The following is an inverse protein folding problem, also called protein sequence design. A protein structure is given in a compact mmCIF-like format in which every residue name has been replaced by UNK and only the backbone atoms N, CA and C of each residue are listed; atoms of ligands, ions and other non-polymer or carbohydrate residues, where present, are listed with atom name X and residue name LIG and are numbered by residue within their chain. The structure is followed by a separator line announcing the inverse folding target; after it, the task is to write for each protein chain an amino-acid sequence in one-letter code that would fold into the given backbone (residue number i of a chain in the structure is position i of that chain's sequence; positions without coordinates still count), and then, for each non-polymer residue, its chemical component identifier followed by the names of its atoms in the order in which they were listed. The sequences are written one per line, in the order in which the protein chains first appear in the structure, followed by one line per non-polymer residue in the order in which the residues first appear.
data_IF_965222213691
#
_entry.id   IF_965222213691
#
_cell.length_a   1.000
_cell.length_b   1.000
_cell.length_c   1.000
_cell.angle_alpha   90.00
_cell.angle_beta   90.00
_cell.angle_gamma   90.00
#
_symmetry.space_group_name_H-M   'P 1'
#
loop_
_entity.id
_entity.type
_entity.pdbx_description
1 polymer ?
#
# COMPACT_ATOMS: atom_id res chain seq x y z
N UNK A 1 21.81 11.13 31.45
CA UNK A 1 22.47 11.36 30.39
C UNK A 1 23.10 9.85 30.23
N UNK A 2 22.78 9.10 28.47
CA UNK A 2 23.39 8.38 28.19
C UNK A 2 24.40 8.75 26.56
N UNK A 3 25.10 8.57 26.08
CA UNK A 3 26.01 9.07 25.19
C UNK A 3 26.62 7.54 24.51
N UNK A 4 26.69 7.93 23.09
CA UNK A 4 26.64 7.17 22.24
C UNK A 4 26.95 8.09 20.70
N UNK A 5 26.43 7.22 19.24
CA UNK A 5 27.29 7.68 17.86
C UNK A 5 25.62 7.68 17.05
N UNK A 6 25.86 8.44 16.24
CA UNK A 6 24.30 8.28 15.03
C UNK A 6 25.30 7.14 14.28
N UNK A 7 24.09 6.08 14.60
CA UNK A 7 24.82 4.78 13.83
C UNK A 7 24.30 4.72 12.07
N UNK A 8 22.72 5.28 11.85
CA UNK A 8 22.43 5.97 10.62
C UNK A 8 21.04 6.66 10.63
N UNK A 9 21.07 6.94 9.55
CA UNK A 9 19.95 8.51 9.32
C UNK A 9 19.04 7.59 7.75
N UNK A 10 18.02 8.51 7.67
CA UNK A 10 17.02 7.68 6.74
C UNK A 10 16.33 6.49 6.98
N UNK A 11 16.41 6.35 8.35
CA UNK A 11 15.80 4.83 8.71
C UNK A 11 14.34 4.74 8.61
N UNK A 12 13.94 3.70 8.01
CA UNK A 12 12.82 3.51 7.78
C UNK A 12 11.91 2.14 8.95
N UNK A 13 11.34 2.21 9.83
CA UNK A 13 10.68 1.31 10.82
C UNK A 13 9.74 0.59 10.22
N UNK A 14 8.90 1.19 8.91
CA UNK A 14 7.86 0.84 8.06
C UNK A 14 6.68 1.25 9.63
N UNK A 15 6.57 2.28 10.23
CA UNK A 15 5.74 2.49 11.84
C UNK A 15 4.77 3.70 11.28
N UNK A 16 5.16 4.31 9.93
CA UNK A 16 4.27 5.23 9.06
C UNK A 16 4.84 5.74 7.84
N UNK A 17 4.28 6.53 6.83
CA UNK A 17 4.18 6.99 5.66
C UNK A 17 5.50 8.26 6.12
N UNK A 18 6.08 8.78 7.61
CA UNK A 18 6.89 9.81 7.50
C UNK A 18 8.02 9.16 8.06
N UNK A 19 8.32 7.75 8.03
CA UNK A 19 9.38 7.35 8.87
C UNK A 19 11.10 7.88 7.99
N UNK A 20 11.45 8.74 8.87
CA UNK A 20 12.92 9.19 8.61
C UNK A 20 13.90 9.26 9.95
N UNK A 21 13.94 8.16 10.69
CA UNK A 21 14.83 7.96 12.02
C UNK A 21 16.58 8.28 11.87
N UNK A 22 16.08 9.19 13.06
CA UNK A 22 17.85 9.26 13.44
C UNK A 22 18.20 7.73 14.11
N UNK A 23 18.93 6.81 13.76
CA UNK A 23 19.43 5.50 14.51
C UNK A 23 21.03 5.64 15.42
N UNK A 24 20.36 5.70 16.37
CA UNK A 24 21.24 5.67 17.52
C UNK A 24 21.73 4.63 18.07
N UNK A 25 22.79 4.56 18.64
CA UNK A 25 23.60 3.29 19.63
C UNK A 25 23.06 3.61 21.25
N UNK A 26 23.04 4.99 21.23
CA UNK A 26 22.98 5.50 22.96
C UNK A 26 22.15 4.45 23.04
N UNK A 27 22.05 4.45 24.66
CA UNK A 27 21.03 3.66 25.33
C UNK A 27 19.74 4.09 25.43
N UNK A 28 18.77 4.42 24.91
CA UNK A 28 17.39 4.58 24.94
C UNK A 28 16.61 3.62 26.21
N UNK A 29 16.11 4.06 26.55
CA UNK A 29 14.71 3.17 27.97
C UNK A 29 13.58 3.93 27.74
N UNK A 30 12.37 3.00 28.13
CA UNK A 30 11.55 3.58 28.78
C UNK A 30 11.18 4.56 29.53
N UNK A 31 10.79 5.94 29.79
CA UNK A 31 10.63 7.22 30.50
C UNK A 31 12.00 7.95 29.86
N UNK A 32 12.77 7.82 28.75
CA UNK A 32 13.24 8.70 27.94
C UNK A 32 12.52 9.10 26.22
N UNK A 33 11.77 8.87 26.39
CA UNK A 33 10.89 8.90 24.87
C UNK A 33 9.97 10.49 25.18
N UNK A 34 10.90 11.17 23.98
CA UNK A 34 10.00 12.33 24.01
C UNK A 34 10.98 13.43 24.56
N UNK A 35 12.08 12.80 25.07
CA UNK A 35 13.62 13.57 25.71
C UNK A 35 14.59 13.94 24.23
N UNK A 36 15.56 14.76 24.62
CA UNK A 36 16.06 15.60 23.67
C UNK A 36 17.24 14.58 23.08
N UNK A 37 17.56 14.26 21.86
CA UNK A 37 18.97 14.15 21.54
C UNK A 37 19.76 15.33 20.97
N UNK A 38 21.28 15.21 21.91
CA UNK A 38 21.75 16.21 21.29
C UNK A 38 23.19 16.03 20.73
N UNK A 39 23.91 16.94 20.11
CA UNK A 39 25.19 16.51 19.80
C UNK A 39 26.19 17.30 21.08
N UNK A 40 27.39 17.24 20.28
CA UNK A 40 28.31 17.53 21.66
C UNK A 40 28.67 18.90 22.03
N UNK A 41 28.01 19.95 21.01
CA UNK A 41 27.75 21.18 21.39
C UNK A 41 26.66 21.63 22.05
N UNK A 42 25.86 20.46 21.93
CA UNK A 42 23.68 20.61 22.96
C UNK A 42 22.88 21.26 22.19
N UNK A 43 23.35 21.22 20.62
CA UNK A 43 22.40 21.48 20.04
C UNK A 43 21.21 20.49 20.25
N UNK A 44 20.11 20.52 19.88
CA UNK A 44 18.83 19.44 19.50
C UNK A 44 19.62 19.02 17.88
N UNK A 45 19.48 17.66 17.99
CA UNK A 45 19.49 16.99 16.45
C UNK A 45 18.43 15.77 16.62
N UNK A 46 17.58 15.88 17.25
CA UNK A 46 16.37 14.51 17.10
C UNK A 46 15.41 14.26 18.88
N UNK A 47 14.56 13.91 18.04
CA UNK A 47 13.47 13.93 19.66
C UNK A 47 13.65 11.98 19.51
N UNK A 48 14.30 11.41 20.86
CA UNK A 48 13.76 9.57 20.94
C UNK A 48 12.76 9.66 21.20
N UNK A 49 12.74 8.68 20.20
CA UNK A 49 11.13 8.18 19.75
C UNK A 49 10.90 6.43 20.30
N UNK A 50 11.62 5.54 19.57
CA UNK A 50 11.44 4.33 19.59
C UNK A 50 12.86 3.56 20.26
N UNK A 51 12.57 2.28 20.07
CA UNK A 51 14.08 1.34 20.21
C UNK A 51 13.29 0.11 19.25
N UNK A 52 14.76 -0.32 19.00
CA UNK A 52 14.51 -2.25 18.44
C UNK A 52 14.48 -3.20 19.61
N UNK A 53 13.88 -3.51 20.29
CA UNK A 53 14.35 -4.47 21.50
C UNK A 53 13.17 -6.06 21.50
N UNK A 54 13.55 -6.55 21.26
CA UNK A 54 13.74 -7.77 21.63
C UNK A 54 12.58 -8.37 22.91
N UNK A 55 12.83 -7.74 24.41
CA UNK A 55 12.86 -7.85 25.42
C UNK A 55 12.42 -6.14 26.32
N UNK A 56 12.20 -5.28 25.79
CA UNK A 56 11.93 -3.99 26.10
C UNK A 56 13.05 -3.32 26.41
N UNK A 57 13.94 -4.20 26.54
CA UNK A 57 15.47 -2.85 27.05
C UNK A 57 16.48 -2.42 25.67
N UNK A 58 16.86 -1.85 25.98
CA UNK A 58 17.92 -1.27 24.35
C UNK A 58 18.95 -2.37 24.42
N UNK A 59 19.17 -2.63 23.28
CA UNK A 59 20.31 -3.62 22.56
C UNK A 59 20.89 -2.91 21.88
N UNK A 60 21.50 -1.11 22.15
CA UNK A 60 21.85 -0.33 21.12
C UNK A 60 21.25 -0.21 19.50
N UNK A 61 19.92 -0.09 19.75
CA UNK A 61 19.52 0.07 18.32
C UNK A 61 17.96 1.11 19.30
N UNK A 62 18.75 2.32 18.79
CA UNK A 62 17.55 3.57 19.36
C UNK A 62 17.37 4.36 18.55
N UNK A 63 15.90 4.98 18.29
CA UNK A 63 15.42 5.93 16.67
C UNK A 63 15.22 7.31 17.58
N UNK A 64 15.22 8.07 16.59
CA UNK A 64 14.85 9.55 17.08
C UNK A 64 14.31 10.43 15.88
N UNK A 65 13.39 11.36 15.68
CA UNK A 65 12.83 11.82 14.82
C UNK A 65 13.49 13.01 14.98
N UNK A 66 14.33 13.47 13.73
CA UNK A 66 14.97 14.54 13.57
C UNK A 66 14.78 15.78 13.68
N UNK A 67 15.27 16.67 14.40
CA UNK A 67 14.13 17.75 14.89
C UNK A 67 13.95 18.90 13.74
N UNK A 68 14.45 18.82 13.12
CA UNK A 68 14.01 19.54 11.48
C UNK A 68 12.84 19.48 11.20
N UNK A 69 12.44 17.93 11.67
CA UNK A 69 11.37 17.70 10.97
C UNK A 69 9.95 17.79 12.65
N UNK A 70 10.59 17.68 13.33
CA UNK A 70 9.93 18.11 14.78
C UNK A 70 9.29 19.36 14.94
N UNK A 71 10.55 20.51 14.10
CA UNK A 71 10.21 21.66 14.19
C UNK A 71 8.68 22.48 13.33
N UNK A 72 9.14 21.73 11.96
CA UNK A 72 7.46 21.69 12.01
C UNK A 72 6.04 21.51 12.05
N UNK A 73 5.97 20.76 12.82
CA UNK A 73 5.17 20.20 13.62
C UNK A 73 4.85 20.35 14.96
N UNK A 74 6.02 21.30 15.60
CA UNK A 74 5.65 21.81 16.93
C UNK A 74 4.96 23.54 16.66
N UNK A 75 5.47 23.95 15.42
CA UNK A 75 5.21 25.74 14.63
C UNK A 75 3.83 25.39 14.66
N UNK A 76 3.62 24.29 13.96
CA UNK A 76 1.82 24.18 13.55
C UNK A 76 1.36 23.90 15.44
N UNK A 77 1.88 22.54 15.91
CA UNK A 77 0.71 22.43 17.43
C UNK A 77 0.83 24.73 18.15
N UNK A 78 1.96 25.05 18.21
CA UNK A 78 2.34 25.98 19.13
C UNK A 78 0.90 27.38 18.43
N UNK A 79 0.65 27.32 17.00
CA UNK A 79 -0.91 28.61 16.75
C UNK A 79 -1.80 27.77 17.19
N UNK A 80 -1.99 26.68 17.88
CA UNK A 80 -3.61 26.44 18.53
C UNK A 80 -4.56 25.73 17.59
N UNK A 81 -3.86 24.94 16.89
CA UNK A 81 -4.50 23.97 15.73
C UNK A 81 -4.15 22.06 15.91
N UNK A 82 -5.51 21.36 15.58
CA UNK A 82 -4.36 19.75 15.41
C UNK A 82 -3.71 20.01 14.49
N UNK A 83 -3.01 18.92 13.94
CA UNK A 83 -2.21 18.34 12.96
C UNK A 83 -2.69 18.40 11.59
N UNK A 84 -3.28 19.31 11.23
CA UNK A 84 -4.20 18.89 9.84
C UNK A 84 -2.71 18.49 8.53
N UNK A 85 -3.09 17.40 7.94
CA UNK A 85 -1.85 16.78 6.72
C UNK A 85 -3.00 16.34 5.80
N UNK A 86 -2.81 16.47 4.66
CA UNK A 86 -3.46 16.57 3.35
C UNK A 86 -3.62 14.97 3.21
N UNK A 87 -4.99 15.00 2.42
CA UNK A 87 -5.59 13.26 2.84
C UNK A 87 -6.30 13.47 1.10
N UNK A 88 -5.68 12.18 0.34
CA UNK A 88 -5.75 12.22 -1.05
C UNK A 88 -7.35 10.64 -1.17
N UNK A 89 -7.43 9.82 -0.01
CA UNK A 89 -8.06 8.56 0.16
C UNK A 89 -8.15 7.32 -0.94
N UNK A 90 -6.14 7.12 -0.93
CA UNK A 90 -6.12 6.00 -2.36
C UNK A 90 -5.55 4.96 -0.70
N UNK A 91 -5.35 3.90 -1.18
CA UNK A 91 -4.96 2.80 -0.78
C UNK A 91 -3.60 2.23 -1.76
N UNK A 92 -2.04 2.61 -1.62
CA UNK A 92 -1.04 2.51 -2.84
C UNK A 92 -0.13 1.37 -2.17
N UNK A 93 0.59 0.93 -3.57
CA UNK A 93 1.57 0.07 -3.29
C UNK A 93 2.74 0.22 -3.99
N UNK A 94 4.03 -0.46 -3.93
CA UNK A 94 5.15 -0.49 -4.77
C UNK A 94 4.47 -0.83 -6.28
N UNK A 95 5.56 -0.18 -7.05
CA UNK A 95 5.51 -0.67 -8.63
C UNK A 95 6.63 -1.46 -9.18
N UNK A 96 6.92 -2.66 -8.51
CA UNK A 96 7.73 -3.32 -8.96
C UNK A 96 7.77 -3.58 -10.86
N UNK A 97 9.08 -4.27 -11.02
CA UNK A 97 9.12 -4.91 -12.21
C UNK A 97 8.46 -5.44 -12.94
N UNK A 98 7.57 -6.38 -12.43
CA UNK A 98 6.60 -7.43 -12.93
C UNK A 98 5.24 -6.39 -13.24
N UNK A 99 4.94 -6.09 -12.08
CA UNK A 99 4.12 -4.20 -12.17
C UNK A 99 4.04 -3.68 -13.62
N UNK A 100 4.95 -3.15 -13.55
CA UNK A 100 5.33 -2.19 -14.23
C UNK A 100 5.36 -2.71 -16.07
N UNK A 101 5.69 -3.98 -16.33
CA UNK A 101 5.44 -4.98 -17.39
C UNK A 101 4.33 -5.48 -17.81
N UNK A 102 3.18 -5.76 -16.53
CA UNK A 102 1.89 -5.66 -16.72
C UNK A 102 1.15 -4.94 -17.65
N UNK A 103 1.36 -3.72 -17.39
CA UNK A 103 0.92 -2.19 -17.06
C UNK A 103 0.97 -1.67 -18.28
N UNK A 104 2.38 -1.92 -18.49
CA UNK A 104 2.83 -1.45 -19.84
C UNK A 104 3.54 0.00 -19.56
N UNK A 105 3.63 0.09 -17.73
CA UNK A 105 5.42 0.71 -17.82
C UNK A 105 6.97 0.60 -18.14
N UNK A 106 7.10 1.79 -18.80
CA UNK A 106 8.12 1.62 -19.40
C UNK A 106 9.63 1.46 -18.08
N UNK A 107 9.76 1.82 -17.05
CA UNK A 107 10.57 1.51 -16.06
C UNK A 107 9.33 1.30 -14.39
N UNK A 108 10.03 0.53 -13.32
CA UNK A 108 9.14 0.91 -11.86
C UNK A 108 9.75 1.89 -11.54
N UNK A 109 8.28 2.53 -11.05
CA UNK A 109 8.31 3.67 -10.66
C UNK A 109 6.60 3.98 -10.21
N UNK A 110 6.65 5.26 -9.23
CA UNK A 110 5.30 5.51 -8.87
C UNK A 110 4.40 4.83 -7.61
N UNK A 111 3.32 5.21 -7.20
CA UNK A 111 2.54 4.35 -6.36
C UNK A 111 1.37 3.80 -6.89
N UNK A 112 1.11 2.49 -7.22
CA UNK A 112 -0.30 2.24 -8.10
C UNK A 112 -1.42 1.97 -6.61
N UNK A 113 -2.42 2.81 -7.19
CA UNK A 113 -3.74 2.60 -6.56
C UNK A 113 -4.20 1.66 -6.84
N UNK A 114 -4.02 0.54 -5.12
CA UNK A 114 -5.02 -0.89 -5.12
C UNK A 114 -6.51 -0.36 -4.84
N UNK A 115 -6.83 0.93 -4.27
CA UNK A 115 -8.12 0.80 -3.79
C UNK A 115 -8.86 2.38 -3.87
N UNK A 116 -9.55 3.25 -4.46
CA UNK A 116 -9.71 4.33 -4.08
C UNK A 116 -11.24 4.49 -3.01
N UNK A 117 -10.77 4.99 -1.77
CA UNK A 117 -11.79 5.41 -1.09
C UNK A 117 -13.24 5.99 -1.46
N UNK A 118 -14.53 5.74 -1.72
CA UNK A 118 -15.66 6.32 -1.94
C UNK A 118 -15.73 7.31 -1.14
N UNK A 119 -16.28 8.86 -2.04
CA UNK A 119 -16.17 9.92 -1.83
C UNK A 119 -15.24 10.79 -1.31
N UNK A 120 -14.16 10.26 -1.64
CA UNK A 120 -12.85 10.75 -0.91
C UNK A 120 -12.46 12.03 -2.34
N UNK A 121 -11.20 12.60 -1.86
CA UNK A 121 -10.82 13.71 -3.31
C UNK A 121 -10.65 13.04 -4.28
N UNK A 122 -10.03 11.81 -4.56
CA UNK A 122 -9.79 10.73 -5.32
C UNK A 122 -10.53 10.57 -6.31
N UNK A 123 -11.52 10.13 -5.14
CA UNK A 123 -12.35 9.36 -6.43
C UNK A 123 -13.52 10.44 -6.84
N UNK A 124 -13.19 11.98 -6.53
CA UNK A 124 -13.72 12.83 -7.13
C UNK A 124 -13.12 13.58 -8.19
N UNK A 125 -11.81 13.48 -8.11
CA UNK A 125 -11.21 13.50 -9.46
C UNK A 125 -11.09 12.29 -10.29
N UNK A 126 -11.53 11.53 -9.97
CA UNK A 126 -11.58 10.38 -11.56
C UNK A 126 -10.39 9.62 -11.55
N UNK A 127 -9.75 9.80 -10.14
CA UNK A 127 -8.94 8.24 -9.87
C UNK A 127 -9.52 7.28 -9.56
N UNK A 128 -8.76 6.10 -9.91
CA UNK A 128 -9.32 4.64 -10.60
C UNK A 128 -8.41 3.61 -10.03
N UNK A 129 -8.75 2.40 -9.62
CA UNK A 129 -7.97 1.00 -9.08
C UNK A 129 -7.33 0.82 -10.33
N UNK A 130 -5.86 0.86 -10.25
CA UNK A 130 -5.14 0.42 -11.11
C UNK A 130 -4.59 1.70 -11.64
N UNK A 131 -4.71 2.58 -11.36
CA UNK A 131 -3.80 3.51 -11.85
C UNK A 131 -2.86 3.67 -11.08
N UNK A 132 -1.18 4.59 -11.82
CA UNK A 132 -0.38 4.89 -11.25
C UNK A 132 0.14 6.28 -11.15
N UNK A 133 0.07 6.44 -10.14
CA UNK A 133 0.06 7.74 -9.68
C UNK A 133 1.84 7.92 -10.03
N UNK A 134 2.60 9.00 -11.28
CA UNK A 134 3.53 9.21 -11.21
C UNK A 134 4.39 11.04 -10.83
N UNK A 135 3.88 11.45 -10.32
CA UNK A 135 3.32 13.07 -9.94
C UNK A 135 2.27 13.63 -9.12
N UNK A 136 2.79 14.29 -8.23
CA UNK A 136 2.07 14.99 -7.18
C UNK A 136 2.24 16.58 -7.12
N UNK A 137 1.38 17.29 -6.83
CA UNK A 137 1.82 19.13 -6.68
C UNK A 137 3.28 19.45 -7.48
N UNK A 138 3.54 18.82 -8.65
CA UNK A 138 4.94 19.24 -9.53
C UNK A 138 5.95 18.37 -8.73
N UNK A 139 5.84 17.45 -7.81
CA UNK A 139 7.15 16.52 -7.33
C UNK A 139 6.88 14.98 -8.46
N UNK A 140 7.96 14.50 -8.80
CA UNK A 140 8.27 13.49 -9.10
C UNK A 140 7.25 12.34 -8.18
N UNK A 141 6.78 11.07 -8.02
CA UNK A 141 6.58 10.31 -7.18
C UNK A 141 7.24 8.45 -7.73
N UNK A 142 8.48 8.39 -7.08
CA UNK A 142 9.35 7.18 -7.25
C UNK A 142 8.76 5.67 -6.85
N UNK A 143 8.10 6.43 -5.40
CA UNK A 143 7.81 5.33 -4.60
C UNK A 143 6.15 5.70 -4.27
N UNK A 144 6.05 4.65 -3.22
CA UNK A 144 4.52 4.95 -2.21
C UNK A 144 4.37 6.28 -1.03
N UNK A 145 5.95 6.29 -0.41
CA UNK A 145 6.22 7.16 0.58
C UNK A 145 6.66 8.24 -0.13
N UNK A 146 6.89 8.60 -1.61
CA UNK A 146 7.32 10.03 -1.84
C UNK A 146 5.53 10.62 -2.11
N UNK A 147 4.94 9.77 -2.39
CA UNK A 147 3.39 9.97 -2.91
C UNK A 147 2.55 10.64 -1.10
N UNK A 148 2.56 9.53 -0.09
CA UNK A 148 2.25 9.38 1.06
C UNK A 148 2.68 11.32 1.71
N UNK A 149 4.16 11.40 1.65
CA UNK A 149 4.77 12.59 2.01
C UNK A 149 4.45 13.77 1.34
N UNK A 150 4.14 13.73 -0.46
CA UNK A 150 3.84 14.85 -0.91
C UNK A 150 2.31 14.96 -0.62
N UNK A 151 1.47 14.09 -0.29
CA UNK A 151 -0.17 14.82 -0.18
C UNK A 151 0.19 15.44 1.66
N UNK A 152 0.76 14.71 2.44
CA UNK A 152 0.68 15.09 3.30
C UNK A 152 1.23 16.83 3.61
N UNK A 153 2.49 17.06 2.85
CA UNK A 153 2.91 18.63 2.87
C UNK A 153 1.72 19.68 2.18
N UNK A 154 0.97 19.25 1.68
CA UNK A 154 0.06 20.19 0.55
C UNK A 154 -1.30 20.39 2.19
N UNK A 155 -1.50 21.03 1.69
CA UNK A 155 -2.36 21.88 2.56
C UNK A 155 -3.91 21.40 2.27
N UNK A 156 -4.76 21.18 3.37
CA UNK A 156 -5.87 20.69 2.86
C UNK A 156 -6.68 21.56 2.42
N UNK A 157 -7.99 21.23 1.33
CA UNK A 157 -8.44 22.71 0.68
C UNK A 157 -7.38 22.93 -0.64
N UNK A 158 -6.82 22.42 -0.58
CA UNK A 158 -5.53 22.67 -2.26
C UNK A 158 -5.89 22.48 -2.74
N UNK A 159 -6.08 22.46 -4.57
CA UNK A 159 -6.02 22.18 -5.45
C UNK A 159 -5.08 21.30 -6.35
N UNK A 160 -4.51 20.38 -6.47
CA UNK A 160 -3.24 20.08 -7.24
C UNK A 160 -3.44 19.15 -8.14
N UNK A 161 -2.04 19.52 -9.32
CA UNK A 161 -2.38 18.58 -10.06
C UNK A 161 -1.47 17.05 -9.64
N UNK A 162 -2.55 15.71 -10.14
CA UNK A 162 -1.93 14.65 -10.38
C UNK A 162 -1.67 14.26 -11.48
N UNK A 163 -0.39 13.87 -11.39
CA UNK A 163 0.24 12.94 -12.92
C UNK A 163 -0.35 11.65 -12.98
N UNK A 164 -1.14 10.93 -13.61
CA UNK A 164 -1.33 9.32 -13.71
C UNK A 164 -0.75 8.14 -14.59
N UNK A 165 -0.39 7.64 -14.92
CA UNK A 165 -0.15 6.45 -15.77
C UNK A 165 -1.84 5.35 -15.62
N UNK A 166 -2.73 5.28 -16.57
CA UNK A 166 -3.85 4.67 -16.82
C UNK A 166 -3.86 4.06 -18.00
N UNK A 167 -4.16 2.29 -18.38
CA UNK A 167 -4.11 1.80 -19.61
C UNK A 167 -3.45 2.03 -20.83
N UNK A 168 -2.41 2.00 -20.16
CA UNK A 168 -1.21 2.35 -21.27
C UNK A 168 -0.32 3.68 -21.39
N UNK A 169 -0.95 4.85 -20.84
CA UNK A 169 -0.97 6.02 -21.27
C UNK A 169 -1.15 7.06 -19.97
N UNK A 170 -0.40 7.89 -20.58
CA UNK A 170 -0.05 9.00 -19.47
C UNK A 170 -1.34 10.21 -19.11
N UNK A 171 -1.41 10.53 -18.28
CA UNK A 171 -2.88 11.48 -17.59
C UNK A 171 -2.73 12.59 -16.94
N UNK A 172 -3.24 13.75 -16.83
CA UNK A 172 -2.80 14.92 -15.96
C UNK A 172 -4.24 14.67 -15.41
N UNK A 173 -4.33 14.86 -14.13
CA UNK A 173 -5.63 15.56 -13.70
C UNK A 173 -5.66 16.62 -12.56
N UNK A 174 -6.87 17.00 -12.18
CA UNK A 174 -6.57 17.60 -11.08
C UNK A 174 -7.00 17.04 -9.81
N UNK A 175 -6.90 17.27 -8.40
CA UNK A 175 -7.48 16.36 -7.08
C UNK A 175 -7.94 17.47 -6.57
N UNK A 176 -8.70 17.89 -5.65
CA UNK A 176 -8.11 18.40 -4.64
C UNK A 176 -7.94 17.55 -3.40
N UNK A 177 -7.21 18.45 -2.02
CA UNK A 177 -6.52 17.59 -1.14
C UNK A 177 -7.79 17.73 0.42
N UNK A 178 -8.30 16.42 0.83
CA UNK A 178 -8.96 16.80 1.84
C UNK A 178 -8.09 16.67 3.46
N UNK A 179 -8.85 16.48 4.03
CA UNK A 179 -8.50 16.38 5.41
C UNK A 179 -8.12 14.67 5.92
N UNK A 180 -6.66 14.68 6.98
CA UNK A 180 -6.66 13.45 7.78
C UNK A 180 -8.12 12.64 8.31
N UNK A 181 -9.03 13.76 9.07
CA UNK A 181 -10.29 13.39 9.82
C UNK A 181 -11.28 12.92 9.26
N UNK A 182 -10.92 12.62 7.85
CA UNK A 182 -11.74 12.24 6.50
C UNK A 182 -11.61 10.75 6.44
N UNK A 183 -10.02 10.40 6.72
CA UNK A 183 -10.00 8.94 6.95
C UNK A 183 -10.30 7.91 8.06
N UNK A 184 -11.27 8.51 9.20
CA UNK A 184 -11.42 7.51 10.43
C UNK A 184 -12.80 7.35 10.00
N UNK A 185 -13.37 7.70 8.93
CA UNK A 185 -14.81 6.97 8.39
C UNK A 185 -14.41 5.90 8.06
N UNK A 186 -13.84 4.90 7.33
CA UNK A 186 -14.22 4.11 6.77
C UNK A 186 -13.29 2.45 7.46
N UNK A 187 -12.22 2.70 8.73
CA UNK A 187 -12.13 1.61 9.20
C UNK A 187 -12.46 0.87 9.81
N UNK A 188 -13.44 -0.60 10.03
CA UNK A 188 -13.86 -1.08 10.98
C UNK A 188 -13.72 -2.44 10.17
N UNK A 189 -13.29 -3.98 10.16
CA UNK A 189 -13.23 -4.93 10.65
C UNK A 189 -12.11 -6.25 10.26
N UNK A 190 -11.65 -7.05 11.51
CA UNK A 190 -11.53 -8.46 10.97
C UNK A 190 -11.86 -9.27 11.58
N UNK A 191 -12.36 -10.30 11.53
CA UNK A 191 -11.46 -11.39 12.52
C UNK A 191 -11.91 -13.19 12.17
N UNK A 192 -10.73 -13.69 12.28
CA UNK A 192 -10.36 -15.33 11.62
C UNK A 192 -11.30 -16.53 11.83
N UNK A 193 -11.62 -17.13 11.03
CA UNK A 193 -11.01 -19.02 11.23
C UNK A 193 -11.78 -19.83 11.03
N UNK A 194 -11.37 -20.82 9.86
CA UNK A 194 -11.92 -22.12 9.69
C UNK A 194 -12.36 -22.86 8.24
N UNK A 195 -11.97 -23.89 7.79
CA UNK A 195 -12.59 -24.66 6.85
C UNK A 195 -13.11 -25.79 7.54
N UNK A 196 -13.46 -26.82 6.41
CA UNK A 196 -13.54 -27.10 4.78
C UNK A 196 -15.02 -27.75 4.47
N UNK A 197 -15.18 -27.60 2.52
CA UNK A 197 -15.13 -29.00 1.94
C UNK A 197 -15.22 -28.60 0.20
N UNK A 198 -15.46 -29.67 -0.35
CA UNK A 198 -15.01 -28.99 -1.88
C UNK A 198 -16.19 -29.52 -2.67
N UNK A 199 -16.49 -28.32 -3.78
CA UNK A 199 -16.95 -28.68 -5.21
C UNK A 199 -16.52 -27.98 -6.71
N UNK A 200 -15.90 -28.91 -7.21
CA UNK A 200 -15.68 -28.51 -8.53
C UNK A 200 -14.91 -26.81 -8.79
N UNK A 201 -14.12 -26.35 -9.10
CA UNK A 201 -13.74 -25.15 -9.76
C UNK A 201 -12.88 -25.73 -11.07
N UNK A 202 -13.29 -24.29 -12.01
CA UNK A 202 -12.64 -24.45 -13.08
C UNK A 202 -11.11 -24.37 -13.36
N UNK A 203 -10.08 -25.07 -14.05
CA UNK A 203 -8.50 -24.90 -13.99
C UNK A 203 -8.24 -24.12 -14.85
N UNK A 204 -7.55 -23.01 -14.42
CA UNK A 204 -6.65 -21.93 -15.18
C UNK A 204 -5.32 -22.67 -15.29
N UNK A 205 -4.44 -23.51 -16.84
CA UNK A 205 -3.89 -24.31 -16.68
C UNK A 205 -2.38 -23.86 -17.09
N UNK A 206 -2.24 -22.44 -17.19
CA UNK A 206 -1.23 -21.36 -16.93
C UNK A 206 -0.68 -21.05 -15.78
N UNK A 207 -1.67 -20.67 -15.05
CA UNK A 207 -0.93 -20.02 -13.82
C UNK A 207 -1.16 -21.25 -12.16
N UNK A 208 -1.49 -22.01 -12.66
CA UNK A 208 -1.78 -22.76 -11.30
C UNK A 208 -2.65 -22.23 -11.17
N UNK A 209 -3.79 -21.95 -11.45
CA UNK A 209 -4.88 -21.46 -10.47
C UNK A 209 -6.33 -22.20 -10.44
N UNK A 210 -6.72 -22.55 -9.35
CA UNK A 210 -8.31 -23.17 -9.43
C UNK A 210 -9.43 -22.57 -9.18
N UNK A 211 -10.11 -21.34 -9.94
CA UNK A 211 -11.15 -20.44 -9.37
C UNK A 211 -12.33 -20.82 -9.91
N UNK A 212 -13.35 -20.74 -8.41
CA UNK A 212 -14.70 -20.98 -8.22
C UNK A 212 -15.57 -19.75 -8.13
N UNK A 213 -16.49 -19.78 -8.31
CA UNK A 213 -17.77 -18.42 -8.20
C UNK A 213 -18.05 -18.06 -6.46
N UNK A 214 -18.06 -16.91 -5.97
CA UNK A 214 -18.89 -16.63 -4.93
C UNK A 214 -20.17 -16.96 -4.71
N UNK A 215 -20.34 -18.36 -4.24
CA UNK A 215 -21.84 -19.22 -3.21
C UNK A 215 -21.88 -18.69 -2.03
N UNK A 216 -23.37 -18.68 -1.89
CA UNK A 216 -23.80 -18.20 -0.84
C UNK A 216 -22.80 -19.10 0.67
N UNK A 217 -22.40 -19.90 0.12
CA UNK A 217 -21.99 -20.89 1.71
C UNK A 217 -20.22 -20.10 1.70
N UNK A 218 -19.33 -19.80 0.64
CA UNK A 218 -18.25 -19.20 0.39
C UNK A 218 -18.10 -17.98 1.17
N UNK A 219 -19.40 -17.29 0.44
CA UNK A 219 -19.66 -15.47 1.66
C UNK A 219 -19.69 -15.96 2.28
N UNK A 220 -20.15 -16.66 3.49
CA UNK A 220 -20.15 -16.72 4.92
C UNK A 220 -19.05 -17.04 5.27
N UNK A 221 -17.95 -18.13 4.41
CA UNK A 221 -16.85 -18.53 4.88
C UNK A 221 -16.06 -17.65 5.10
N UNK A 222 -15.95 -16.68 3.94
CA UNK A 222 -14.67 -15.20 3.84
C UNK A 222 -15.65 -14.07 4.43
N UNK A 223 -16.78 -13.97 5.15
CA UNK A 223 -17.27 -13.12 5.93
C UNK A 223 -17.58 -11.51 4.86
N UNK A 224 -17.92 -12.09 3.34
CA UNK A 224 -17.77 -11.07 2.18
C UNK A 224 -19.43 -10.49 2.14
N UNK A 225 -19.47 -9.51 1.27
CA UNK A 225 -20.69 -9.15 1.62
C UNK A 225 -21.75 -9.67 0.46
N UNK A 226 -22.93 -9.25 0.54
CA UNK A 226 -23.65 -9.73 -0.66
C UNK A 226 -22.79 -9.09 -1.77
N UNK A 227 -22.90 -7.63 -1.98
CA UNK A 227 -22.40 -7.18 -2.99
C UNK A 227 -21.54 -7.29 -3.57
N UNK A 228 -20.08 -8.14 -3.46
CA UNK A 228 -19.21 -8.33 -3.47
C UNK A 228 -19.34 -9.38 -4.84
N UNK A 229 -18.22 -9.02 -5.65
CA UNK A 229 -18.22 -9.52 -7.13
C UNK A 229 -16.73 -10.35 -7.01
N UNK A 230 -16.36 -11.20 -8.11
CA UNK A 230 -15.54 -12.05 -8.35
C UNK A 230 -15.29 -13.07 -8.14
N UNK A 231 -13.70 -14.16 -8.69
CA UNK A 231 -13.79 -15.42 -8.61
C UNK A 231 -12.88 -15.73 -7.39
N UNK A 232 -13.42 -16.72 -6.46
CA UNK A 232 -12.74 -17.97 -5.03
C UNK A 232 -11.49 -18.48 -5.72
N UNK A 233 -10.24 -17.92 -5.43
CA UNK A 233 -9.14 -19.16 -5.16
C UNK A 233 -9.61 -20.09 -4.85
N UNK A 234 -9.69 -21.15 -4.98
CA UNK A 234 -10.06 -22.70 -3.91
C UNK A 234 -8.71 -22.85 -3.68
N UNK A 235 -7.89 -23.35 -5.32
CA UNK A 235 -6.46 -23.64 -4.68
C UNK A 235 -5.51 -22.82 -5.76
N UNK A 236 -4.07 -23.04 -5.07
CA UNK A 236 -2.98 -22.91 -5.69
C UNK A 236 -2.12 -24.01 -5.97
N UNK A 237 -1.55 -24.29 -7.31
CA UNK A 237 -0.61 -25.51 -7.36
C UNK A 237 0.89 -24.59 -6.92
N UNK A 238 1.30 -25.60 -5.46
CA UNK A 238 2.46 -24.68 -4.79
C UNK A 238 3.50 -24.90 -6.18
N UNK A 239 3.94 -25.46 -7.54
CA UNK A 239 5.18 -25.70 -8.07
C UNK A 239 4.61 -24.73 -9.15
N UNK A 240 3.74 -23.73 -9.20
CA UNK A 240 3.45 -22.82 -10.38
C UNK A 240 3.47 -21.39 -9.92
N UNK A 241 3.76 -20.68 -10.75
CA UNK A 241 3.94 -18.75 -10.94
C UNK A 241 3.17 -18.11 -9.78
N UNK A 242 1.66 -18.67 -10.03
CA UNK A 242 0.50 -18.40 -8.87
C UNK A 242 1.02 -18.70 -7.69
N UNK A 243 1.37 -19.26 -7.15
CA UNK A 243 1.95 -19.78 -5.76
C UNK A 243 3.40 -19.04 -5.32
N UNK A 244 4.11 -18.60 -6.36
CA UNK A 244 5.87 -17.81 -6.31
C UNK A 244 4.98 -16.53 -5.84
N UNK A 245 4.05 -15.87 -6.83
CA UNK A 245 3.84 -14.42 -6.88
C UNK A 245 2.83 -14.61 -5.56
N UNK A 246 2.66 -15.06 -4.66
CA UNK A 246 2.26 -15.26 -3.40
C UNK A 246 0.87 -15.05 -3.70
N UNK A 247 -0.35 -15.61 -4.26
CA UNK A 247 -1.24 -15.65 -4.28
C UNK A 247 -1.48 -16.85 -3.35
N UNK A 248 -2.85 -17.28 -2.82
CA UNK A 248 -3.46 -17.73 -1.47
C UNK A 248 -4.47 -18.65 -1.84
N UNK A 249 -5.11 -19.77 -1.58
CA UNK A 249 -6.61 -20.06 -1.33
C UNK A 249 -7.13 -19.26 -0.24
N UNK A 250 -8.54 -19.00 -0.63
CA UNK A 250 -9.34 -17.93 -0.15
C UNK A 250 -9.37 -15.87 -0.58
N UNK A 251 -8.34 -16.26 -1.66
CA UNK A 251 -8.32 -14.51 -2.02
C UNK A 251 -9.02 -14.79 -2.86
N UNK A 252 -9.80 -13.61 -3.01
CA UNK A 252 -10.68 -13.45 -4.09
C UNK A 252 -9.95 -12.63 -5.11
N UNK A 253 -10.32 -12.61 -6.39
CA UNK A 253 -9.84 -12.17 -7.43
C UNK A 253 -10.90 -11.48 -8.02
N UNK A 254 -10.65 -9.87 -7.97
CA UNK A 254 -12.10 -8.83 -8.27
C UNK A 254 -11.57 -7.87 -9.36
N UNK A 255 -10.42 -8.47 -10.41
CA UNK A 255 -10.19 -7.40 -11.34
C UNK A 255 -8.59 -8.40 -12.07
N UNK A 256 -8.88 -8.61 -13.60
CA UNK A 256 -7.44 -8.85 -14.12
C UNK A 256 -6.94 -7.84 -14.96
N UNK A 257 -6.01 -7.63 -14.72
CA UNK A 257 -5.21 -6.27 -15.22
C UNK A 257 -5.96 -5.04 -14.80
N UNK A 258 -6.03 -4.37 -15.52
CA UNK A 258 -7.24 -2.49 -15.10
C UNK A 258 -8.79 -3.39 -15.83
N UNK A 259 -9.05 -4.57 -15.47
CA UNK A 259 -10.52 -4.88 -15.81
C UNK A 259 -11.25 -5.36 -15.08
N UNK A 260 -12.35 -4.64 -13.96
CA UNK A 260 -13.35 -5.76 -13.00
C UNK A 260 -13.67 -7.13 -13.33
N UNK A 261 -13.62 -7.92 -12.43
CA UNK A 261 -14.72 -9.35 -13.11
C UNK A 261 -15.05 -9.86 -12.09
N UNK A 262 -16.55 -10.28 -12.37
CA UNK A 262 -17.86 -10.79 -11.87
C UNK A 262 -17.88 -11.96 -10.87
N UNK A 263 -16.89 -13.02 -11.75
CA UNK A 263 -17.12 -14.61 -11.59
C UNK A 263 -16.16 -15.37 -11.88
N UNK A 264 -15.97 -16.78 -11.86
CA UNK A 264 -15.24 -17.17 -12.03
C UNK A 264 -14.83 -17.27 -13.81
N UNK A 265 -15.77 -17.52 -14.27
CA UNK A 265 -15.91 -17.47 -15.67
C UNK A 265 -14.87 -15.97 -16.54
N UNK A 266 -15.43 -15.27 -16.14
CA UNK A 266 -14.76 -13.70 -16.61
C UNK A 266 -13.26 -13.52 -16.57
N UNK A 267 -12.88 -13.93 -14.90
CA UNK A 267 -11.37 -13.94 -14.45
C UNK A 267 -11.02 -14.96 -15.58
N UNK A 268 -11.18 -15.78 -16.18
CA UNK A 268 -10.19 -17.14 -16.42
C UNK A 268 -10.22 -16.97 -17.86
N UNK A 269 -11.48 -15.92 -18.55
CA UNK A 269 -11.35 -15.68 -20.12
C UNK A 269 -10.46 -14.26 -19.94
N UNK A 270 -10.80 -13.15 -18.96
CA UNK A 270 -9.49 -11.84 -19.04
C UNK A 270 -8.11 -12.56 -19.02
N UNK A 271 -8.00 -13.53 -17.67
CA UNK A 271 -6.46 -14.60 -17.82
C UNK A 271 -6.02 -14.97 -19.34
N UNK A 272 -7.08 -15.49 -19.64
CA UNK A 272 -6.31 -16.30 -21.43
C UNK A 272 -6.75 -14.96 -22.01
N UNK A 273 -6.84 -13.90 -22.04
CA UNK A 273 -6.51 -12.97 -22.77
C UNK A 273 -5.72 -12.38 -22.44
N UNK A 274 -5.02 -12.22 -21.44
CA UNK A 274 -3.75 -11.50 -20.76
C UNK A 274 -2.65 -12.13 -21.49
N UNK A 275 -2.97 -13.38 -21.51
CA UNK A 275 -1.69 -14.32 -22.19
C UNK A 275 -1.55 -14.34 -23.21
N UNK A 276 -2.75 -13.97 -24.40
CA UNK A 276 -2.16 -13.89 -25.42
C UNK A 276 -1.76 -12.86 -26.16
N UNK A 277 -2.07 -11.77 -25.36
CA UNK A 277 -1.29 -10.25 -25.57
C UNK A 277 0.09 -10.36 -25.50
N UNK A 278 0.85 -10.94 -25.44
CA UNK A 278 1.92 -11.65 -25.36
C UNK A 278 2.63 -10.44 -24.26
N UNK A 279 2.29 -10.22 -23.32
CA UNK A 279 2.74 -10.08 -21.72
C UNK A 279 3.15 -10.46 -21.45
N UNK A 280 4.80 -10.32 -20.79
CA UNK A 280 5.23 -11.54 -19.64
C UNK A 280 4.70 -12.04 -18.39
N UNK A 281 3.55 -10.77 -17.81
CA UNK A 281 3.31 -10.91 -16.49
C UNK A 281 1.16 -10.68 -16.59
N UNK A 282 0.37 -10.97 -15.74
CA UNK A 282 -0.96 -10.87 -15.84
C UNK A 282 -0.75 -10.07 -14.61
N UNK A 283 -1.76 -8.72 -14.18
CA UNK A 283 -2.09 -7.82 -13.14
C UNK A 283 -3.17 -8.78 -12.28
N UNK A 284 -2.90 -9.06 -11.49
CA UNK A 284 -4.13 -9.86 -10.91
C UNK A 284 -4.91 -9.36 -9.37
N UNK A 285 -5.96 -8.41 -9.22
CA UNK A 285 -6.48 -7.30 -8.04
C UNK A 285 -7.14 -8.54 -7.19
N UNK A 286 -6.50 -8.48 -6.11
CA UNK A 286 -7.09 -9.28 -5.27
C UNK A 286 -7.54 -9.05 -3.64
N UNK A 287 -8.86 -9.43 -3.50
CA UNK A 287 -8.92 -9.20 -2.27
C UNK A 287 -8.55 -9.95 -1.38
N UNK A 288 -8.29 -9.71 0.33
CA UNK A 288 -7.56 -10.91 1.19
C UNK A 288 -8.50 -10.37 2.25
N UNK A 289 -9.70 -9.44 2.11
CA UNK A 289 -10.39 -9.85 3.36
C UNK A 289 -10.42 -8.29 4.13
N UNK A 290 -8.97 -7.91 4.70
CA UNK A 290 -8.50 -6.40 4.70
C UNK A 290 -8.50 -5.25 4.12
N UNK A 291 -7.94 -5.65 2.80
CA UNK A 291 -6.88 -5.12 2.08
C UNK A 291 -7.02 -5.88 0.16
N UNK A 292 -7.32 -4.79 -0.58
CA UNK A 292 -7.35 -5.23 -1.70
C UNK A 292 -5.45 -5.17 -2.07
N UNK A 293 -5.37 -5.79 -2.67
CA UNK A 293 -3.64 -6.10 -3.64
C UNK A 293 -3.58 -6.36 -4.76
N UNK A 294 -2.93 -5.88 -5.43
CA UNK A 294 -2.53 -6.17 -6.56
C UNK A 294 -1.23 -7.30 -6.58
N UNK A 295 -0.67 -8.15 -7.44
CA UNK A 295 -0.50 -9.22 -7.72
C UNK A 295 0.24 -9.31 -9.18
N UNK A 296 1.48 -8.98 -9.15
CA UNK A 296 1.72 -9.74 -10.45
C UNK A 296 2.31 -11.48 -10.67
N UNK A 297 1.80 -11.97 -11.71
CA UNK A 297 2.01 -13.78 -11.77
C UNK A 297 2.83 -13.13 -12.81
N UNK A 298 3.89 -14.14 -13.50
CA UNK A 298 4.13 -14.12 -14.77
C UNK A 298 3.59 -15.21 -15.06
N UNK A 299 2.96 -15.27 -16.63
CA UNK A 299 3.24 -16.27 -17.47
C UNK A 299 4.06 -17.10 -17.32
N UNK A 300 3.87 -18.47 -17.08
CA UNK A 300 5.32 -19.31 -17.34
C UNK A 300 5.64 -19.40 -18.67
N UNK A 301 7.02 -19.36 -18.67
CA UNK A 301 8.01 -19.03 -19.44
C UNK A 301 7.28 -20.99 -20.41
N UNK A 302 7.12 -20.82 -21.71
CA UNK A 302 7.11 -21.54 -22.72
C UNK A 302 8.42 -22.62 -22.98
#
# INVERSE_FOLDING_TARGET
ATAGIVSARGRDLHSGPFDDFIQIDAPINHGNSGGPLVDVSGNDIGINTAIYSPNGGSVGVGFAIPSDQAEKVVAKLMKGGDIEYGYLGVQIQPVTPDVASAIGLDHPGGALVSQVTEGSPAAKAGIETGDVITGFAGQEIKDPKDLSRAVADVSPGAKETVNIWRKGKAMQISADVGRNADDQKTASNGNEGRSPSAEQGLRVPSLGLGLTDLTPDIRDQLNLTDNQRGAVVERVNPDKEASAAGIQPGDVIVGVDQTPVKNARQANQAIAEAAKSGKKSVLLLVDRGDAQIFVAVPFAAG
#
